data_IF_137199269463
#
_entry.id   IF_137199269463
#
_cell.length_a   1.000
_cell.length_b   1.000
_cell.length_c   1.000
_cell.angle_alpha   90.00
_cell.angle_beta   90.00
_cell.angle_gamma   90.00
#
_symmetry.space_group_name_H-M   'P 1'
#
loop_
_entity.id
_entity.type
_entity.pdbx_description
1 polymer ?
#
# COMPACT_ATOMS: atom_id res chain seq x y z
N UNK A 1 8.78 -10.20 3.76
CA UNK A 1 9.88 -11.40 4.67
C UNK A 1 10.44 -10.14 5.96
N UNK A 2 10.74 -9.27 5.59
CA UNK A 2 11.25 -8.48 6.88
C UNK A 2 10.38 -8.00 8.03
N UNK A 3 9.43 -7.45 7.10
CA UNK A 3 8.01 -6.67 8.51
C UNK A 3 7.81 -8.19 8.97
N UNK A 4 7.63 -9.39 8.33
CA UNK A 4 6.78 -10.51 9.28
C UNK A 4 8.15 -10.99 10.41
N UNK A 5 9.25 -10.76 10.09
CA UNK A 5 9.97 -10.76 11.40
C UNK A 5 10.05 -10.62 12.41
N UNK A 6 9.91 -8.68 12.42
CA UNK A 6 9.61 -7.58 12.93
C UNK A 6 8.32 -7.71 13.96
N UNK A 7 7.04 -8.07 13.09
CA UNK A 7 5.88 -8.44 13.93
C UNK A 7 5.57 -9.74 14.82
N UNK A 8 6.53 -10.45 14.44
CA UNK A 8 6.43 -12.24 15.50
C UNK A 8 7.31 -11.92 16.50
N UNK A 9 7.89 -10.79 17.01
CA UNK A 9 8.44 -10.02 17.94
C UNK A 9 8.00 -9.42 18.90
N UNK A 10 7.07 -8.52 18.11
CA UNK A 10 6.05 -7.28 18.68
C UNK A 10 5.01 -7.29 17.99
N UNK A 11 4.16 -7.72 18.25
CA UNK A 11 2.69 -7.10 17.44
C UNK A 11 2.36 -6.00 17.22
N UNK A 12 1.50 -5.79 16.55
CA UNK A 12 0.70 -4.50 15.87
C UNK A 12 0.22 -4.34 16.72
N UNK A 13 -0.86 -3.33 16.57
CA UNK A 13 -2.51 -2.99 16.94
C UNK A 13 -3.54 -3.74 16.33
N UNK A 14 -4.01 -4.28 17.16
CA UNK A 14 -5.42 -5.33 16.54
C UNK A 14 -6.58 -4.14 15.96
N UNK A 15 -6.19 -3.14 16.20
CA UNK A 15 -6.95 -2.09 15.26
C UNK A 15 -6.80 -2.29 13.74
N UNK A 16 -5.48 -2.02 13.00
CA UNK A 16 -5.19 -2.88 11.88
C UNK A 16 -6.04 -3.86 11.10
N UNK A 17 -6.23 -4.60 11.64
CA UNK A 17 -6.84 -5.64 10.99
C UNK A 17 -8.72 -5.58 11.18
N UNK A 18 -9.17 -4.19 11.96
CA UNK A 18 -10.58 -3.62 11.96
C UNK A 18 -10.88 -3.11 10.63
N UNK A 19 -9.74 -2.20 10.07
CA UNK A 19 -10.23 -1.38 9.25
C UNK A 19 -10.53 -2.19 8.01
N UNK A 20 -10.36 -3.11 7.68
CA UNK A 20 -10.89 -3.97 6.43
C UNK A 20 -11.33 -5.44 7.02
N UNK A 21 -12.17 -5.66 8.38
CA UNK A 21 -12.64 -6.45 8.73
C UNK A 21 -13.41 -7.15 7.67
N UNK A 22 -13.51 -8.76 7.28
CA UNK A 22 -14.86 -8.67 6.50
C UNK A 22 -14.35 -8.64 5.10
N UNK A 23 -13.46 -8.10 4.58
CA UNK A 23 -13.10 -7.77 3.26
C UNK A 23 -12.01 -9.08 3.04
N UNK A 24 -11.01 -9.79 4.28
CA UNK A 24 -10.30 -10.68 3.54
C UNK A 24 -10.63 -11.86 3.33
N UNK A 25 -9.94 -12.43 1.90
CA UNK A 25 -10.26 -13.62 1.09
C UNK A 25 -9.42 -14.22 1.07
N UNK A 26 -9.08 -14.94 2.36
CA UNK A 26 -8.10 -16.21 2.74
C UNK A 26 -7.58 -17.40 1.34
N UNK A 27 -8.53 -17.75 0.67
CA UNK A 27 -8.52 -18.47 -0.41
C UNK A 27 -9.07 -17.83 -1.70
N UNK A 28 -9.59 -16.55 -1.69
CA UNK A 28 -10.12 -15.62 -2.71
C UNK A 28 -8.75 -14.87 -3.54
N UNK A 29 -8.21 -14.69 -2.51
CA UNK A 29 -7.34 -13.04 -3.59
C UNK A 29 -6.64 -13.66 -4.46
N UNK A 30 -6.91 -14.46 -4.83
CA UNK A 30 -5.60 -15.06 -6.12
C UNK A 30 -6.27 -14.99 -7.62
N UNK A 31 -7.88 -14.15 -7.02
CA UNK A 31 -8.63 -13.95 -7.83
C UNK A 31 -8.87 -12.33 -7.93
N UNK A 32 -8.07 -11.83 -6.74
CA UNK A 32 -8.03 -10.46 -6.56
C UNK A 32 -6.95 -10.02 -7.91
N UNK A 33 -7.10 -8.89 -8.63
CA UNK A 33 -5.88 -7.91 -9.86
C UNK A 33 -5.54 -7.16 -8.88
N UNK A 34 -4.28 -6.95 -8.83
CA UNK A 34 -3.44 -5.83 -8.55
C UNK A 34 -3.75 -4.70 -8.52
N UNK A 35 -4.42 -4.44 -9.48
CA UNK A 35 -5.37 -2.92 -10.37
C UNK A 35 -6.72 -2.83 -9.61
N UNK A 36 -7.33 -3.66 -9.03
CA UNK A 36 -8.49 -3.83 -8.65
C UNK A 36 -8.13 -3.51 -7.04
N UNK A 37 -7.48 -4.26 -6.47
CA UNK A 37 -7.08 -4.21 -4.99
C UNK A 37 -7.19 -2.58 -3.84
N UNK A 38 -6.97 -1.86 -4.87
CA UNK A 38 -6.94 -0.52 -4.26
C UNK A 38 -8.23 -0.16 -3.74
N UNK A 39 -9.08 -0.37 -4.69
CA UNK A 39 -10.41 -0.23 -4.25
C UNK A 39 -10.95 -0.58 -3.64
N UNK A 40 -10.43 -1.53 -3.05
CA UNK A 40 -10.96 -2.84 -2.08
C UNK A 40 -10.42 -2.22 -0.84
N UNK A 41 -9.70 -0.98 -0.87
CA UNK A 41 -8.53 -0.99 0.57
C UNK A 41 -7.58 -1.59 0.46
N UNK A 42 -6.89 -2.40 -0.35
CA UNK A 42 -5.47 -3.19 -0.65
C UNK A 42 -4.64 -2.68 -1.36
N UNK A 43 -2.64 -2.87 -1.14
CA UNK A 43 -2.13 -2.31 -1.81
C UNK A 43 -1.94 -3.44 -3.03
N UNK A 44 -2.12 -4.46 -2.98
CA UNK A 44 -2.02 -6.00 -3.93
C UNK A 44 -3.23 -6.77 -3.70
N UNK A 45 -3.00 -7.41 -4.57
CA UNK A 45 -4.34 -8.87 -4.82
C UNK A 45 -3.65 -9.26 -3.61
N UNK A 46 -2.58 -9.77 -3.12
CA UNK A 46 -2.23 -10.70 -2.57
C UNK A 46 -2.42 -10.25 -1.00
N UNK A 47 -2.25 -8.24 -0.46
CA UNK A 47 -3.08 -7.84 0.59
C UNK A 47 -3.69 -8.03 0.72
N UNK A 48 -4.92 -8.51 -0.11
CA UNK A 48 -6.46 -9.24 0.58
C UNK A 48 -6.36 -10.38 0.92
N UNK A 49 -5.13 -11.20 1.14
CA UNK A 49 -5.85 -12.67 1.69
C UNK A 49 -5.78 -12.66 3.15
N UNK A 50 -4.69 -11.72 3.93
CA UNK A 50 -4.87 -11.78 5.13
C UNK A 50 -4.41 -10.78 6.28
N UNK A 51 -4.57 -10.55 7.21
CA UNK A 51 -3.95 -8.86 7.79
C UNK A 51 -2.51 -8.61 8.03
N UNK A 52 -1.76 -10.10 8.11
CA UNK A 52 -0.56 -10.14 8.32
C UNK A 52 0.49 -9.76 7.23
N UNK A 53 -0.65 -10.29 5.70
CA UNK A 53 -0.05 -10.00 4.48
C UNK A 53 0.03 -8.34 4.26
N UNK A 54 -1.45 -8.24 4.82
CA UNK A 54 -2.03 -6.70 4.05
C UNK A 54 -0.88 -5.57 4.99
N UNK A 55 -0.19 -5.94 5.73
CA UNK A 55 0.62 -4.31 6.57
C UNK A 55 2.05 -5.36 6.30
N UNK A 56 2.38 -6.06 5.55
CA UNK A 56 3.50 -6.78 5.16
C UNK A 56 3.71 -5.83 3.75
N UNK A 57 2.61 -6.02 3.41
CA UNK A 57 2.43 -5.59 1.54
C UNK A 57 2.92 -4.01 1.96
N UNK A 58 1.66 -3.27 2.85
CA UNK A 58 2.04 -1.82 2.72
C UNK A 58 3.09 -1.64 2.86
N UNK A 59 4.02 -1.98 3.93
CA UNK A 59 5.30 -1.66 4.12
C UNK A 59 6.06 -1.96 2.90
N UNK A 60 6.07 -3.28 2.20
CA UNK A 60 6.89 -3.47 1.14
C UNK A 60 6.48 -2.31 -0.40
N UNK A 61 5.26 -2.44 -0.16
CA UNK A 61 4.94 -1.18 -1.32
C UNK A 61 5.13 0.47 -0.85
N UNK A 62 5.31 0.46 0.29
CA UNK A 62 5.62 2.07 0.30
C UNK A 62 7.30 2.27 0.82
N UNK A 63 8.34 1.06 1.21
CA UNK A 63 9.73 1.49 1.09
C UNK A 63 10.33 1.40 -0.13
N UNK A 64 9.47 0.88 -1.33
CA UNK A 64 10.19 0.23 -2.63
C UNK A 64 9.72 1.10 -3.83
N UNK A 65 8.74 1.70 -3.44
CA UNK A 65 8.26 2.60 -4.51
C UNK A 65 8.48 4.20 -4.68
N UNK A 66 8.60 4.69 -5.56
CA UNK A 66 9.16 6.55 -5.38
C UNK A 66 7.84 6.95 -4.77
N UNK A 67 7.52 8.54 -4.88
CA UNK A 67 6.48 8.95 -4.10
C UNK A 67 5.82 9.09 -5.08
N UNK A 68 5.51 9.29 -6.46
CA UNK A 68 4.61 9.39 -7.46
C UNK A 68 4.42 7.64 -7.74
N UNK A 69 4.87 6.97 -7.47
CA UNK A 69 4.83 5.31 -7.03
C UNK A 69 3.45 4.89 -6.30
N UNK A 70 3.68 5.35 -5.09
CA UNK A 70 3.21 5.16 -3.82
C UNK A 70 1.91 5.96 -4.14
N UNK A 71 1.55 7.33 -4.66
CA UNK A 71 0.67 7.80 -4.58
C UNK A 71 -0.06 7.39 -5.88
N UNK A 72 0.45 6.91 -7.11
CA UNK A 72 -0.47 5.72 -7.75
C UNK A 72 -1.24 4.98 -7.17
N UNK A 73 -0.58 3.85 -6.19
CA UNK A 73 -1.84 3.05 -5.61
C UNK A 73 -2.79 3.46 -4.86
N UNK A 74 -2.05 4.47 -3.83
CA UNK A 74 -3.08 5.52 -3.55
C UNK A 74 -4.52 5.56 -4.50
N UNK A 75 -4.24 6.59 -5.44
CA UNK A 75 -5.20 7.65 -6.27
C UNK A 75 -5.96 6.10 -6.79
N UNK A 76 -5.27 4.89 -6.94
CA UNK A 76 -6.45 3.99 -7.67
C UNK A 76 -7.56 3.43 -6.35
N UNK A 77 -7.17 3.80 -5.34
CA UNK A 77 -8.42 3.47 -4.42
C UNK A 77 -9.53 4.58 -4.48
N UNK A 78 -9.44 5.70 -5.03
CA UNK A 78 -10.47 6.12 -5.31
C UNK A 78 -11.10 6.14 -6.70
N UNK A 79 -12.45 5.20 -6.86
CA UNK A 79 -13.27 5.16 -7.83
C UNK A 79 -14.34 6.58 -8.32
N UNK A 80 -14.36 6.69 -9.39
CA UNK A 80 -14.87 7.78 -10.09
C UNK A 80 -16.18 7.54 -10.27
N UNK A 81 -16.97 8.63 -11.25
CA UNK A 81 -18.21 8.23 -11.78
C UNK A 81 -17.89 8.10 -13.16
N UNK A 82 -18.45 7.23 -13.69
CA UNK A 82 -18.24 6.97 -15.41
C UNK A 82 -19.84 6.82 -16.01
N UNK A 83 -19.81 7.85 -17.19
CA UNK A 83 -21.31 7.88 -18.19
C UNK A 83 -21.25 6.12 -19.05
N UNK A 84 -22.20 5.77 -19.63
CA UNK A 84 -22.26 5.12 -20.52
C UNK A 84 -21.06 4.35 -21.52
N UNK A 85 -20.12 5.34 -21.71
CA UNK A 85 -19.56 5.40 -22.31
C UNK A 85 -18.07 5.24 -21.90
N UNK A 86 -18.43 4.92 -20.50
CA UNK A 86 -16.95 5.18 -19.55
C UNK A 86 -16.19 6.10 -19.23
N UNK A 87 -16.79 7.28 -20.36
CA UNK A 87 -15.63 8.44 -19.42
C UNK A 87 -16.42 8.99 -18.38
N UNK A 88 -15.23 9.78 -17.84
CA UNK A 88 -15.09 9.84 -16.21
C UNK A 88 -16.73 11.25 -16.46
N UNK A 89 -17.39 11.24 -15.32
CA UNK A 89 -18.58 12.75 -15.43
C UNK A 89 -18.06 13.55 -14.39
N UNK A 90 -17.74 14.85 -15.32
CA UNK A 90 -17.06 15.97 -14.40
C UNK A 90 -18.04 17.05 -14.03
N UNK A 91 -17.96 17.32 -12.63
CA UNK A 91 -18.18 18.65 -12.21
C UNK A 91 -18.35 19.95 -12.76
N UNK A 92 -18.30 21.05 -12.53
CA UNK A 92 -18.60 22.72 -12.65
C UNK A 92 -17.72 22.95 -13.03
N UNK A 93 -16.07 22.35 -12.47
CA UNK A 93 -15.19 23.07 -12.34
C UNK A 93 -14.01 22.34 -13.40
N UNK A 94 -14.91 21.17 -13.72
CA UNK A 94 -14.10 20.20 -14.64
C UNK A 94 -13.82 19.14 -14.10
N UNK A 95 -13.64 19.01 -12.94
CA UNK A 95 -13.01 17.80 -11.86
C UNK A 95 -14.20 16.52 -11.58
N UNK A 96 -13.20 15.27 -12.25
CA UNK A 96 -14.18 13.98 -12.13
C UNK A 96 -14.93 13.75 -10.47
N UNK A 97 -15.45 13.55 -10.68
CA UNK A 97 -16.66 13.31 -9.33
C UNK A 97 -16.31 12.10 -8.94
N UNK A 98 -15.96 12.34 -7.53
CA UNK A 98 -15.55 11.36 -6.74
C UNK A 98 -17.05 9.86 -6.23
N UNK A 99 -17.07 8.90 -6.99
CA UNK A 99 -18.53 7.90 -6.19
C UNK A 99 -17.59 7.20 -5.66
N UNK A 100 -16.41 6.73 -5.36
CA UNK A 100 -16.36 6.05 -3.63
C UNK A 100 -14.57 6.54 -3.27
N UNK A 101 -14.29 6.52 -2.20
CA UNK A 101 -12.95 7.02 -2.04
C UNK A 101 -12.49 5.96 -0.64
N UNK A 102 -13.33 4.97 -0.12
CA UNK A 102 -13.66 4.29 0.47
C UNK A 102 -12.01 3.38 0.74
N UNK A 103 -11.84 2.90 -0.36
CA UNK A 103 -9.99 2.33 -0.31
C UNK A 103 -9.19 2.89 -0.08
N UNK A 104 -9.51 4.41 -0.72
CA UNK A 104 -8.23 5.09 -0.77
C UNK A 104 -8.16 5.27 1.29
N UNK A 105 -9.01 5.90 1.87
CA UNK A 105 -9.43 5.59 2.97
C UNK A 105 -8.96 5.18 3.62
N UNK A 106 -9.21 3.35 3.86
CA UNK A 106 -8.84 2.21 4.31
C UNK A 106 -6.44 2.22 4.01
N UNK A 107 -6.44 2.41 2.91
CA UNK A 107 -5.01 2.63 3.03
C UNK A 107 -4.07 3.00 3.33
N UNK A 108 -4.97 4.32 3.81
CA UNK A 108 -4.09 5.49 4.64
C UNK A 108 -3.97 5.24 5.86
N UNK A 109 -5.51 5.04 6.50
CA UNK A 109 -5.47 4.51 7.89
C UNK A 109 -4.68 3.30 8.46
N UNK A 110 -4.59 2.26 7.40
CA UNK A 110 -3.69 1.43 8.01
C UNK A 110 -2.20 1.86 7.36
N UNK A 111 -2.08 2.47 6.89
CA UNK A 111 -0.56 2.91 6.54
C UNK A 111 -0.39 3.64 8.25
N UNK A 112 -1.17 4.74 8.41
CA UNK A 112 -0.56 5.22 9.29
C UNK A 112 -0.65 4.43 11.20
N UNK A 113 -0.99 3.61 11.11
CA UNK A 113 -1.23 2.45 11.70
C UNK A 113 0.21 1.99 11.85
N UNK A 114 0.57 1.34 10.96
CA UNK A 114 1.78 1.30 10.32
C UNK A 114 3.29 1.97 10.78
N UNK A 115 2.97 3.46 10.77
CA UNK A 115 4.28 4.11 10.88
C UNK A 115 4.00 4.32 12.21
N UNK A 116 2.98 4.58 13.29
CA UNK A 116 2.61 4.63 14.41
C UNK A 116 3.74 3.17 14.74
N UNK A 117 3.55 1.96 14.51
CA UNK A 117 3.93 0.56 14.74
C UNK A 117 5.34 0.84 15.12
N UNK A 118 6.16 1.43 13.87
CA UNK A 118 7.57 1.28 13.48
C UNK A 118 8.09 2.37 14.07
N UNK A 119 7.73 3.54 14.12
CA UNK A 119 7.62 4.70 15.12
C UNK A 119 7.91 4.25 16.62
N UNK A 120 7.07 3.26 17.35
CA UNK A 120 6.65 3.68 18.77
C UNK A 120 7.58 2.38 19.34
N UNK A 121 7.05 1.16 18.60
CA UNK A 121 7.93 -0.02 18.83
C UNK A 121 9.60 -0.12 18.48
N UNK A 122 9.96 0.51 17.55
CA UNK A 122 11.05 -0.14 16.94
C UNK A 122 12.18 1.16 16.94
N UNK A 123 11.54 2.34 16.89
CA UNK A 123 11.89 3.87 16.88
C UNK A 123 12.34 3.77 15.06
N UNK A 124 11.66 3.53 14.65
CA UNK A 124 12.51 3.26 13.01
C UNK A 124 11.42 4.58 12.30
N UNK A 125 12.56 5.73 11.85
CA UNK A 125 11.33 6.65 10.92
C UNK A 125 11.24 5.61 9.52
N UNK A 126 9.97 4.87 8.97
CA UNK A 126 10.00 4.26 7.52
C UNK A 126 10.37 5.23 6.62
N UNK A 127 10.08 6.55 6.51
CA UNK A 127 10.40 7.42 5.82
C UNK A 127 11.68 7.58 5.78
N UNK A 128 12.78 7.54 6.35
CA UNK A 128 13.80 8.00 6.26
C UNK A 128 14.21 6.83 5.85
N UNK A 129 13.64 5.12 6.10
CA UNK A 129 14.41 4.05 5.75
C UNK A 129 14.17 4.08 4.08
N UNK A 130 12.85 4.34 3.91
CA UNK A 130 12.16 4.97 2.52
C UNK A 130 13.63 5.12 1.29
N UNK A 131 13.51 6.50 1.98
CA UNK A 131 14.94 7.04 1.48
C UNK A 131 16.38 6.43 1.12
N UNK A 132 16.97 5.95 2.42
CA UNK A 132 18.15 4.94 1.99
C UNK A 132 17.70 3.88 1.03
N UNK A 133 16.61 3.10 0.87
CA UNK A 133 16.19 1.89 0.66
C UNK A 133 15.98 2.53 -1.52
N UNK A 134 15.66 3.47 -1.60
CA UNK A 134 15.27 4.46 -2.86
C UNK A 134 16.99 4.50 -3.48
N UNK A 135 17.32 5.58 -2.56
CA UNK A 135 19.19 5.79 -3.32
C UNK A 135 19.61 4.76 -3.30
N UNK A 136 19.94 3.54 -2.04
CA UNK A 136 20.48 2.48 -2.23
C UNK A 136 20.11 1.33 -3.90
N UNK A 137 18.93 1.57 -3.84
CA UNK A 137 18.50 0.60 -5.28
C UNK A 137 19.31 1.38 -6.70
N UNK A 138 19.11 3.07 -6.56
CA UNK A 138 19.48 3.77 -7.59
C UNK A 138 20.97 3.51 -8.05
N UNK A 139 21.95 3.19 -6.60
CA UNK A 139 23.32 2.85 -6.65
C UNK A 139 23.70 1.66 -7.10
N UNK A 140 22.97 0.61 -6.68
CA UNK A 140 22.87 -0.67 -7.47
C UNK A 140 22.70 -0.84 -8.23
N UNK A 141 21.39 -0.27 -8.82
CA UNK A 141 21.80 -0.50 -10.34
C UNK A 141 22.89 0.36 -11.60
N UNK A 142 23.24 1.16 -10.88
CA UNK A 142 24.42 1.99 -11.37
C UNK A 142 25.77 1.41 -11.37
N UNK A 143 26.00 0.13 -10.52
CA UNK A 143 26.82 -0.81 -10.11
C UNK A 143 27.40 -1.73 -11.53
N UNK A 144 28.35 -2.04 -12.08
CA UNK A 144 28.60 -2.56 -12.88
C UNK A 144 29.23 -4.32 -11.90
N UNK A 145 28.07 -5.13 -12.13
CA UNK A 145 28.14 -5.73 -10.94
C UNK A 145 29.06 -6.99 -11.41
N UNK A 146 29.52 -6.81 -12.54
CA UNK A 146 30.46 -8.13 -13.17
C UNK A 146 32.46 -7.80 -12.70
N UNK A 147 32.24 -6.76 -11.92
CA UNK A 147 33.62 -6.03 -10.99
C UNK A 147 33.30 -6.41 -9.66
N UNK A 148 32.36 -6.42 -9.05
CA UNK A 148 32.35 -6.45 -7.62
C UNK A 148 32.78 -8.36 -7.24
N UNK A 149 34.24 -8.45 -7.04
CA UNK A 149 35.16 -9.62 -6.93
C UNK A 149 34.91 -10.13 -5.27
#
# INVERSE_FOLDING_TARGET
EFCHILTQKKNYSTEFQTVSAGKYQTSGWVNVEDKEAPSMGFVSGYASGEYNEDFAEIFAQYVTHSEAGWQKILSAGIVYETDENGDYVLDADGNPIVKDASGYKAIIQKFNILKEYFANTWGMDITKLREVILRRTAEVKAMDLETLK
#
